data_IF_939019020464
#
_entry.id   IF_939019020464
#
_cell.length_a   1.000
_cell.length_b   1.000
_cell.length_c   1.000
_cell.angle_alpha   90.00
_cell.angle_beta   90.00
_cell.angle_gamma   90.00
#
_symmetry.space_group_name_H-M   'P 1'
#
loop_
_entity.id
_entity.type
_entity.pdbx_description
1 polymer ?
#
# COMPACT_ATOMS: atom_id res chain seq x y z
N UNK A 1 2.25 18.81 -0.96
CA UNK A 1 1.18 18.32 -1.16
C UNK A 1 0.81 16.70 -1.34
N UNK A 2 1.67 15.87 -0.94
CA UNK A 2 1.49 14.62 -0.73
C UNK A 2 0.78 13.34 0.48
N UNK A 3 0.97 14.42 1.45
CA UNK A 3 0.23 13.91 2.80
C UNK A 3 -1.54 13.75 3.05
N UNK A 4 -2.11 14.21 2.14
CA UNK A 4 -3.64 14.14 1.70
C UNK A 4 -3.58 12.82 1.16
N UNK A 5 -2.67 12.73 0.17
CA UNK A 5 -2.80 11.23 -0.55
C UNK A 5 -2.40 10.01 0.28
N UNK A 6 -1.34 9.95 1.10
CA UNK A 6 -1.26 8.95 2.14
C UNK A 6 -2.56 8.71 2.92
N UNK A 7 -3.22 9.99 3.97
CA UNK A 7 -4.45 9.89 4.78
C UNK A 7 -5.73 9.38 4.05
N UNK A 8 -6.08 9.39 2.63
CA UNK A 8 -7.14 8.98 2.08
C UNK A 8 -6.68 7.65 1.41
N UNK A 9 -5.68 7.16 1.06
CA UNK A 9 -5.35 5.67 1.07
C UNK A 9 -5.38 5.13 2.02
N UNK A 10 -5.04 5.50 3.42
CA UNK A 10 -5.14 4.81 4.77
C UNK A 10 -6.63 4.53 5.34
N UNK A 11 -7.41 5.60 4.60
CA UNK A 11 -8.63 5.63 5.11
C UNK A 11 -9.58 4.79 4.34
N UNK A 12 -9.46 4.69 3.13
CA UNK A 12 -9.43 3.54 1.76
C UNK A 12 -9.58 2.27 2.43
N UNK A 13 -8.28 1.86 2.83
CA UNK A 13 -7.98 0.70 3.09
C UNK A 13 -8.39 -0.10 4.06
N UNK A 14 -9.11 0.94 5.12
CA UNK A 14 -9.33 0.48 6.54
C UNK A 14 -10.96 0.41 5.79
N UNK A 15 -11.20 1.07 5.23
CA UNK A 15 -12.61 1.01 4.90
C UNK A 15 -12.99 -0.70 4.50
N UNK A 16 -11.88 -1.41 3.54
CA UNK A 16 -12.03 -2.38 2.72
C UNK A 16 -12.11 -3.48 4.61
N UNK A 17 -11.14 -3.31 5.16
CA UNK A 17 -10.99 -4.52 6.38
C UNK A 17 -10.58 -3.14 7.67
N UNK A 18 -11.72 -3.12 8.13
CA UNK A 18 -11.99 -2.46 9.37
C UNK A 18 -11.36 -2.78 10.47
N UNK A 19 -10.40 -4.11 11.06
CA UNK A 19 -9.78 -4.48 12.00
C UNK A 19 -8.15 -3.88 11.66
N UNK A 20 -8.00 -3.37 10.57
CA UNK A 20 -6.32 -2.82 10.32
C UNK A 20 -6.36 -1.28 11.28
N UNK A 21 -4.91 -1.95 12.30
CA UNK A 21 -4.91 -0.89 13.56
C UNK A 21 -3.84 -0.14 12.35
N UNK A 22 -3.28 0.86 13.12
CA UNK A 22 -2.31 2.03 12.50
C UNK A 22 -1.11 1.30 11.87
N UNK A 23 -0.34 0.88 12.57
CA UNK A 23 0.77 -0.22 12.54
C UNK A 23 0.47 -0.88 11.31
N UNK A 24 -0.84 -1.97 10.88
CA UNK A 24 -1.05 -2.90 9.72
C UNK A 24 -1.10 -1.66 8.87
N UNK A 25 -1.52 -0.57 8.32
CA UNK A 25 -2.18 0.15 7.65
C UNK A 25 -0.52 0.98 7.19
N UNK A 26 -0.15 1.03 8.15
CA UNK A 26 1.57 1.76 7.72
C UNK A 26 2.46 0.81 7.28
N UNK A 27 2.53 -0.48 7.49
CA UNK A 27 3.20 -2.21 6.58
C UNK A 27 2.68 -2.48 5.13
N UNK A 28 1.63 -1.83 5.44
CA UNK A 28 0.60 -2.24 3.76
C UNK A 28 1.43 -1.16 3.13
N UNK A 29 1.40 0.25 3.61
CA UNK A 29 1.48 1.10 2.92
C UNK A 29 3.09 1.28 2.42
N UNK A 30 4.34 1.12 3.05
CA UNK A 30 5.30 0.46 2.75
C UNK A 30 5.64 -0.90 2.27
N UNK A 31 5.28 -1.90 2.13
CA UNK A 31 5.39 -3.38 1.78
C UNK A 31 5.41 -2.86 0.20
N UNK A 32 4.12 -1.80 -0.13
CA UNK A 32 2.94 -1.93 -1.62
C UNK A 32 3.84 -0.77 -1.97
N UNK A 33 4.45 0.11 -1.80
CA UNK A 33 5.30 1.46 -2.09
C UNK A 33 6.46 0.52 -3.32
N UNK A 34 6.16 1.70 -4.34
CA UNK A 34 6.98 1.20 -5.51
C UNK A 34 8.25 1.81 -5.48
N UNK A 35 9.54 0.88 -5.33
CA UNK A 35 10.98 0.90 -4.90
C UNK A 35 12.06 1.66 -6.41
N UNK A 36 10.85 1.55 -7.53
CA UNK A 36 11.35 1.33 -8.72
C UNK A 36 9.99 2.65 -9.36
N UNK A 37 10.86 3.63 -10.38
CA UNK A 37 9.73 4.22 -10.93
C UNK A 37 10.07 4.18 -12.34
N UNK A 38 9.27 3.39 -13.40
CA UNK A 38 9.01 3.03 -14.48
C UNK A 38 9.10 4.39 -15.41
N UNK A 39 10.13 4.51 -16.57
CA UNK A 39 9.43 6.08 -16.72
C UNK A 39 9.30 5.38 -18.36
N UNK A 40 9.33 4.45 -18.72
CA UNK A 40 8.95 4.33 -19.94
C UNK A 40 10.24 3.70 -20.78
N UNK A 41 11.15 4.35 -20.60
CA UNK A 41 12.74 4.24 -21.37
C UNK A 41 13.33 3.10 -20.20
N UNK A 42 13.19 2.89 -19.05
CA UNK A 42 13.87 1.98 -18.24
C UNK A 42 13.59 2.38 -16.67
N UNK A 43 13.91 1.48 -15.65
CA UNK A 43 13.35 1.87 -13.90
C UNK A 43 14.85 2.46 -13.64
N UNK A 44 13.78 3.26 -12.56
CA UNK A 44 15.17 4.12 -11.89
C UNK A 44 14.80 3.93 -10.27
N UNK A 45 15.17 3.25 -9.70
CA UNK A 45 15.76 3.66 -8.28
C UNK A 45 14.87 4.82 -7.78
N UNK A 46 13.53 4.50 -6.71
CA UNK A 46 12.90 5.37 -5.80
C UNK A 46 14.35 6.43 -5.52
N UNK A 47 14.16 8.09 -4.85
CA UNK A 47 15.12 8.65 -4.31
C UNK A 47 15.54 7.98 -2.80
N UNK A 48 16.01 8.54 -2.14
CA UNK A 48 16.25 7.98 -1.36
C UNK A 48 15.97 8.40 -0.18
N UNK A 49 15.37 9.77 -0.50
CA UNK A 49 14.84 10.96 -0.15
C UNK A 49 13.73 10.79 0.24
N UNK A 50 12.59 9.54 -0.25
CA UNK A 50 11.20 9.16 -0.24
C UNK A 50 11.15 8.01 0.69
N UNK A 51 11.75 7.64 1.81
CA UNK A 51 11.68 6.85 2.57
C UNK A 51 11.23 5.61 2.20
N UNK A 52 9.84 5.15 2.33
CA UNK A 52 9.03 4.15 1.92
C UNK A 52 8.98 3.90 0.46
N UNK A 53 9.23 4.66 0.29
CA UNK A 53 9.11 4.56 -1.43
C UNK A 53 7.71 5.55 -1.87
N UNK A 54 7.21 5.50 -2.99
CA UNK A 54 6.46 5.93 -4.12
C UNK A 54 5.05 5.06 -3.41
N UNK A 55 4.27 5.99 -2.90
CA UNK A 55 2.99 5.14 -2.67
C UNK A 55 2.27 4.68 -3.98
N UNK A 56 1.66 3.34 -3.96
CA UNK A 56 0.76 2.54 -5.00
C UNK A 56 -0.20 1.73 -4.59
N UNK A 57 -1.39 2.89 -4.54
CA UNK A 57 -2.49 3.19 -4.07
C UNK A 57 -3.08 1.58 -4.69
N UNK A 58 -3.09 1.32 -5.65
CA UNK A 58 -3.43 0.19 -6.41
C UNK A 58 -2.89 -1.19 -6.06
N UNK A 59 -1.56 -1.24 -5.54
CA UNK A 59 -1.06 -2.42 -4.76
C UNK A 59 -1.15 -2.74 -3.03
N UNK A 60 -1.65 -1.53 -2.72
CA UNK A 60 -2.24 -1.26 -1.31
C UNK A 60 -3.52 -2.06 -1.22
N UNK A 61 -4.29 -1.68 -1.94
CA UNK A 61 -5.97 -1.95 -2.14
C UNK A 61 -6.23 -3.74 -2.57
N UNK A 62 -4.92 -4.17 -3.43
CA UNK A 62 -5.17 -5.70 -3.84
C UNK A 62 -4.58 -6.62 -2.77
N UNK A 63 -3.87 -5.83 -2.07
CA UNK A 63 -3.04 -6.61 -0.89
C UNK A 63 -3.84 -6.67 0.15
N UNK A 64 -4.81 -5.69 0.34
CA UNK A 64 -5.72 -5.96 1.37
C UNK A 64 -6.96 -7.11 1.17
N UNK A 65 -6.89 -6.90 -0.25
CA UNK A 65 -8.59 -8.21 -0.60
C UNK A 65 -7.72 -9.30 -0.83
N UNK A 66 -6.45 -9.51 -0.97
CA UNK A 66 -5.96 -10.89 -0.89
C UNK A 66 -5.78 -11.52 0.71
N UNK A 67 -5.82 -10.60 1.28
CA UNK A 67 -5.21 -10.64 2.69
C UNK A 67 -6.84 -11.40 3.21
N UNK A 68 -8.01 -10.36 2.99
CA UNK A 68 -9.26 -10.91 3.59
C UNK A 68 -9.64 -12.39 2.29
N UNK A 69 -9.24 -12.69 1.73
CA UNK A 69 -9.93 -14.17 0.89
C UNK A 69 -8.72 -14.74 1.66
N UNK A 70 -7.52 -14.90 2.06
CA UNK A 70 -6.92 -15.76 2.16
C UNK A 70 -7.17 -16.38 3.84
N UNK A 71 -7.78 -14.68 4.44
CA UNK A 71 -8.40 -15.32 6.20
C UNK A 71 -9.48 -16.18 6.03
N UNK A 72 -10.14 -15.92 4.70
CA UNK A 72 -11.94 -16.77 4.77
C UNK A 72 -11.63 -17.84 4.07
N UNK A 73 -10.59 -18.26 3.34
CA UNK A 73 -9.97 -19.56 2.56
C UNK A 73 -9.69 -20.49 4.24
N UNK A 74 -8.72 -20.03 5.08
CA UNK A 74 -8.38 -21.14 6.38
C UNK A 74 -9.23 -21.15 7.36
N UNK A 75 -10.91 -20.54 7.17
CA UNK A 75 -11.76 -20.75 8.10
C UNK A 75 -12.97 -22.22 7.19
N UNK A 76 -12.88 -22.62 6.21
CA UNK A 76 -13.83 -23.52 5.77
C UNK A 76 -12.83 -24.85 5.38
#
# INVERSE_FOLDING_TARGET
>A
MSVPFVTATAALIRSLDPTLNASAIKSILVETARKNIDLGEGQLPAPTEVGGGVLAIDLAVQKVISNLKNSTKVAG
#
